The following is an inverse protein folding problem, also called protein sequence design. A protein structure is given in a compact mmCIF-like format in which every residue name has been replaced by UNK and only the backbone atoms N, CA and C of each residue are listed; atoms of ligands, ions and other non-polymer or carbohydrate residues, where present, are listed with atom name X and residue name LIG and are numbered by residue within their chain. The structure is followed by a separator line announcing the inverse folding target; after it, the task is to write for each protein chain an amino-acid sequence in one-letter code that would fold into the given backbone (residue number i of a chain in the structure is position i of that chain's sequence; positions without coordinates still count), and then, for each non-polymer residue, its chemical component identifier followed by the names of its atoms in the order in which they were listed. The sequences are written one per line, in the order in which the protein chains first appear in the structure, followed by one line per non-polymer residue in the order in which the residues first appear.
data_IF_959059601571
#
_entry.id   IF_959059601571
#
_cell.length_a   1.000
_cell.length_b   1.000
_cell.length_c   1.000
_cell.angle_alpha   90.00
_cell.angle_beta   90.00
_cell.angle_gamma   90.00
#
_symmetry.space_group_name_H-M   'P 1'
#
loop_
_entity.id
_entity.type
_entity.pdbx_description
1 polymer ?
#
# COMPACT_ATOMS: atom_id res chain seq x y z
N UNK A 1 6.27 -24.89 -0.23
CA UNK A 1 7.81 -24.43 0.81
C UNK A 1 7.89 -23.17 1.04
N UNK A 2 7.89 -23.55 2.47
CA UNK A 2 7.68 -22.10 3.04
C UNK A 2 9.33 -20.91 2.49
N UNK A 3 9.16 -19.20 2.59
CA UNK A 3 10.10 -19.01 2.05
C UNK A 3 11.16 -18.86 3.29
N UNK A 4 10.80 -19.02 4.15
CA UNK A 4 12.02 -18.81 5.16
C UNK A 4 12.56 -20.19 5.59
N UNK A 5 12.37 -21.30 4.86
CA UNK A 5 13.59 -23.02 4.70
C UNK A 5 14.04 -22.99 3.76
N UNK A 6 13.97 -21.65 2.79
CA UNK A 6 14.26 -21.02 1.78
C UNK A 6 15.50 -20.27 1.37
N UNK A 7 15.10 -19.36 2.52
CA UNK A 7 16.34 -18.47 2.77
C UNK A 7 16.92 -18.20 4.05
N UNK A 8 16.34 -19.01 4.77
CA UNK A 8 17.34 -19.09 6.58
C UNK A 8 16.26 -17.50 7.05
N UNK A 9 15.74 -16.38 6.20
CA UNK A 9 15.56 -15.22 7.17
C UNK A 9 14.04 -15.82 8.13
N UNK A 10 13.59 -14.78 8.54
CA UNK A 10 12.83 -14.44 9.56
C UNK A 10 11.49 -13.62 8.79
N UNK A 11 10.51 -14.22 8.19
CA UNK A 11 9.57 -13.97 7.74
C UNK A 11 8.33 -13.26 8.65
N UNK A 12 8.02 -11.67 8.89
CA UNK A 12 7.35 -10.89 9.34
C UNK A 12 6.21 -10.19 9.35
N UNK A 13 5.03 -10.42 9.60
CA UNK A 13 3.90 -9.53 9.07
C UNK A 13 3.04 -9.22 10.75
N UNK A 14 3.39 -7.97 10.82
CA UNK A 14 3.11 -7.52 11.83
C UNK A 14 1.75 -6.84 12.42
N UNK A 15 0.92 -6.48 10.70
CA UNK A 15 -0.30 -6.38 10.70
C UNK A 15 -1.49 -7.44 10.53
N UNK A 16 -0.93 -9.28 10.77
CA UNK A 16 -1.49 -9.38 10.32
C UNK A 16 -2.11 -10.32 11.97
N UNK A 17 -3.29 -10.21 11.59
CA UNK A 17 -4.20 -10.22 12.85
C UNK A 17 -4.63 -9.06 13.28
N UNK A 18 -4.71 -7.52 12.70
CA UNK A 18 -5.04 -6.48 12.76
C UNK A 18 -6.39 -6.46 12.27
N UNK A 19 -7.30 -6.23 12.18
CA UNK A 19 -8.23 -5.64 11.27
C UNK A 19 -8.09 -4.03 10.84
N UNK A 20 -8.42 -3.87 9.50
CA UNK A 20 -8.57 -2.72 9.00
C UNK A 20 -9.17 -1.18 10.60
N UNK A 21 -10.25 -1.37 10.68
CA UNK A 21 -10.34 -0.40 11.34
C UNK A 21 -9.21 -0.07 12.79
N UNK A 22 -8.33 -1.22 13.06
CA UNK A 22 -7.89 -0.78 14.12
C UNK A 22 -6.52 -0.79 13.58
N UNK A 23 -6.49 -0.85 12.61
CA UNK A 23 -4.44 -0.26 11.24
C UNK A 23 -5.35 1.08 11.56
N UNK A 24 -6.44 1.52 11.26
CA UNK A 24 -6.81 3.25 10.93
C UNK A 24 -6.45 4.09 12.10
N UNK A 25 -7.35 3.22 13.27
CA UNK A 25 -7.32 3.78 14.62
C UNK A 25 -5.70 3.80 15.00
N UNK A 26 -4.85 3.31 14.91
CA UNK A 26 -3.15 3.23 15.81
C UNK A 26 -2.76 4.31 14.20
N UNK A 27 -2.99 4.17 12.82
CA UNK A 27 -2.54 5.31 12.38
C UNK A 27 -2.71 6.59 12.28
N UNK A 28 -4.22 7.41 12.70
CA UNK A 28 -4.49 7.77 13.16
C UNK A 28 -3.94 8.67 14.39
N UNK A 29 -3.78 7.73 15.57
CA UNK A 29 -2.95 8.12 16.94
C UNK A 29 -1.80 8.61 16.58
N UNK A 30 -0.84 7.72 15.87
CA UNK A 30 0.42 8.24 15.74
C UNK A 30 1.25 8.74 14.74
N UNK A 31 0.32 8.93 13.32
CA UNK A 31 0.67 9.78 11.97
C UNK A 31 -0.17 10.85 12.10
N UNK A 32 0.37 12.04 11.18
CA UNK A 32 -0.46 13.25 10.35
C UNK A 32 -0.72 12.26 8.69
N UNK A 33 -1.62 12.06 8.58
CA UNK A 33 -1.96 11.41 7.25
C UNK A 33 -2.61 12.25 6.70
N UNK A 34 -2.42 12.17 5.07
CA UNK A 34 -3.10 12.82 4.09
C UNK A 34 -3.65 12.48 2.85
N UNK A 35 -4.74 12.58 2.43
CA UNK A 35 -5.05 11.31 1.08
C UNK A 35 -5.34 12.58 0.69
N UNK A 36 -4.87 11.76 -0.62
CA UNK A 36 -5.48 11.98 -1.76
C UNK A 36 -5.91 11.71 -3.20
N UNK A 37 -6.03 11.62 -4.41
CA UNK A 37 -6.35 10.74 -5.48
C UNK A 37 -4.72 10.38 -5.98
N UNK A 38 -5.54 8.84 -6.19
CA UNK A 38 -4.19 8.16 -6.84
C UNK A 38 -3.68 8.83 -8.56
N UNK A 39 -2.26 9.11 -8.28
CA UNK A 39 -1.38 9.51 -9.30
C UNK A 39 -1.10 10.81 -8.84
N UNK A 40 -1.27 11.10 -7.76
CA UNK A 40 -0.98 12.42 -7.46
C UNK A 40 -0.22 12.66 -6.09
N UNK A 41 -0.04 11.58 -5.91
CA UNK A 41 0.90 11.30 -4.39
C UNK A 41 1.84 9.96 -5.11
N UNK A 42 2.87 10.06 -4.66
CA UNK A 42 3.96 9.21 -5.01
C UNK A 42 3.85 7.75 -4.08
N UNK A 43 3.42 6.67 -4.98
CA UNK A 43 3.32 5.35 -4.19
C UNK A 43 4.05 4.70 -4.10
N UNK A 44 4.59 4.38 -3.00
CA UNK A 44 5.90 3.18 -2.66
C UNK A 44 5.22 2.20 -3.07
N UNK A 45 3.85 1.42 -3.45
CA UNK A 45 3.85 -0.18 -3.93
C UNK A 45 4.31 -0.09 -5.49
N UNK A 46 3.99 -1.37 -6.24
CA UNK A 46 4.25 -1.91 -7.35
C UNK A 46 2.26 -1.11 -8.25
N UNK A 47 2.07 -0.81 -7.65
CA UNK A 47 0.33 -0.36 -8.63
C UNK A 47 1.24 0.35 -10.00
N UNK A 48 1.70 1.24 -10.05
CA UNK A 48 2.36 1.98 -11.18
C UNK A 48 3.00 1.48 -12.07
N UNK A 49 4.12 0.64 -11.20
CA UNK A 49 4.39 -0.57 -12.54
C UNK A 49 4.24 -0.82 -13.23
N UNK A 50 3.04 -2.06 -12.38
CA UNK A 50 2.04 -3.00 -13.11
C UNK A 50 1.25 -2.20 -14.14
N UNK A 51 0.66 -1.08 -13.75
CA UNK A 51 -0.14 -0.57 -14.82
C UNK A 51 0.58 0.00 -16.50
N UNK A 52 1.97 0.63 -15.66
CA UNK A 52 2.50 1.05 -16.98
C UNK A 52 3.16 -0.40 -17.76
N UNK A 53 3.08 -1.88 -17.29
CA UNK A 53 3.73 -2.64 -17.91
C UNK A 53 2.33 -3.73 -18.74
N UNK A 54 1.36 -3.30 -18.29
CA UNK A 54 0.06 -3.58 -18.62
C UNK A 54 -0.31 -2.91 -20.13
N UNK A 55 -0.09 -1.74 -20.03
CA UNK A 55 -0.11 -0.67 -21.16
C UNK A 55 0.71 -0.87 -21.90
N UNK A 56 1.98 -1.57 -21.30
CA UNK A 56 2.83 -1.88 -22.87
C UNK A 56 2.88 -3.28 -23.56
N UNK A 57 1.77 -3.62 -22.69
CA UNK A 57 0.99 -5.00 -24.21
C UNK A 57 -0.05 -4.67 -24.33
N UNK A 58 -0.27 -3.47 -24.74
CA UNK A 58 -1.28 -2.43 -25.40
C UNK A 58 -3.15 -3.13 -24.46
N UNK A 59 -2.48 -2.98 -23.49
CA UNK A 59 -4.33 -3.58 -23.02
C UNK A 59 -4.40 -2.34 -21.73
N UNK A 60 -5.84 -1.99 -22.18
CA UNK A 60 -5.92 -1.21 -20.93
C UNK A 60 -6.05 -1.45 -19.52
N UNK A 61 -5.35 -0.91 -18.26
CA UNK A 61 -5.45 -1.01 -17.33
C UNK A 61 -6.83 -0.91 -16.32
N UNK A 62 -7.24 -0.20 -16.74
CA UNK A 62 -8.23 0.40 -15.95
C UNK A 62 -9.39 -0.61 -15.31
N UNK A 63 -9.89 -1.39 -16.18
CA UNK A 63 -10.81 -3.19 -15.75
C UNK A 63 -9.84 -3.70 -14.03
N UNK A 64 -8.69 -3.86 -14.04
CA UNK A 64 -7.83 -4.09 -13.20
C UNK A 64 -7.37 -3.48 -12.24
N UNK A 65 -7.89 -2.26 -11.73
CA UNK A 65 -7.96 -1.72 -10.88
C UNK A 65 -9.34 -0.74 -10.10
N UNK A 66 -9.59 -0.11 -8.99
CA UNK A 66 -10.50 0.47 -8.95
C UNK A 66 -10.34 1.62 -9.03
N UNK A 67 -12.05 2.40 -9.86
CA UNK A 67 -11.88 3.50 -10.74
C UNK A 67 -11.76 4.90 -9.52
N UNK A 68 -11.96 4.38 -8.01
CA UNK A 68 -11.92 5.77 -7.01
C UNK A 68 -10.47 5.40 -6.18
N UNK A 69 -9.66 5.21 -5.92
CA UNK A 69 -8.75 4.90 -5.23
C UNK A 69 -7.75 6.09 -4.58
N UNK A 70 -8.49 6.35 -3.15
CA UNK A 70 -7.74 6.67 -2.49
C UNK A 70 -6.48 7.09 -1.66
N UNK A 71 -5.24 7.12 -2.06
CA UNK A 71 -4.01 6.88 -1.40
C UNK A 71 -3.52 8.09 -0.11
N UNK A 72 -3.26 7.37 1.08
CA UNK A 72 -3.34 8.05 2.29
C UNK A 72 -1.40 8.28 1.92
N UNK A 73 -0.74 9.40 2.26
CA UNK A 73 0.45 9.99 2.68
C UNK A 73 0.51 10.26 3.89
N UNK A 74 1.53 9.69 5.07
CA UNK A 74 2.28 10.33 5.99
C UNK A 74 2.79 11.25 5.67
N UNK A 75 3.10 12.37 6.65
CA UNK A 75 3.58 13.20 6.28
C UNK A 75 4.18 13.67 7.48
N UNK A 76 4.12 13.46 8.79
CA UNK A 76 4.90 13.16 9.76
C UNK A 76 4.07 12.59 11.01
N UNK A 77 4.88 12.34 12.12
CA UNK A 77 4.73 11.73 12.73
C UNK A 77 3.82 12.47 14.35
N UNK A 78 2.51 12.39 14.74
CA UNK A 78 2.71 12.68 16.16
C UNK A 78 2.89 13.03 17.13
N UNK A 79 3.39 14.14 17.94
CA UNK A 79 4.03 14.12 19.18
C UNK A 79 3.41 13.16 20.12
N UNK A 80 4.00 11.99 20.62
CA UNK A 80 3.11 11.36 22.42
C UNK A 80 2.95 12.41 23.24
#
# INVERSE_FOLDING_TARGET
QRLEMTTGCSYVRPLLGYGKPEVERLAERFFLVVYGETGSIGNGDYEQEIRSAIRARGIDPAPFFPSHHLQSLVVGRRKT
#
